data_IF_682877278477
#
_entry.id   IF_682877278477
#
_cell.length_a   1.000
_cell.length_b   1.000
_cell.length_c   1.000
_cell.angle_alpha   90.00
_cell.angle_beta   90.00
_cell.angle_gamma   90.00
#
_symmetry.space_group_name_H-M   'P 1'
#
loop_
_entity.id
_entity.type
_entity.pdbx_description
1 polymer ?
#
# COMPACT_ATOMS: atom_id res chain seq x y z
N UNK A 1 7.50 -30.99 20.22
CA UNK A 1 8.17 -30.01 18.74
C UNK A 1 7.71 -28.74 18.22
N UNK A 2 7.20 -28.25 18.75
CA UNK A 2 7.04 -26.85 18.30
C UNK A 2 7.60 -25.20 18.85
N UNK A 3 8.66 -25.38 18.97
CA UNK A 3 9.47 -23.77 19.33
C UNK A 3 10.65 -23.76 18.31
N UNK A 4 11.21 -24.58 17.99
CA UNK A 4 12.52 -24.18 16.37
C UNK A 4 11.42 -23.13 15.29
N UNK A 5 10.51 -23.89 14.42
CA UNK A 5 9.43 -23.36 13.48
C UNK A 5 8.71 -22.50 14.24
N UNK A 6 8.76 -21.71 15.36
CA UNK A 6 8.12 -20.16 15.77
C UNK A 6 9.78 -19.29 15.95
N UNK A 7 10.81 -19.65 16.12
CA UNK A 7 12.42 -19.22 16.26
C UNK A 7 12.09 -18.54 14.72
N UNK A 8 12.24 -19.57 13.77
CA UNK A 8 12.60 -18.82 12.59
C UNK A 8 11.44 -18.16 11.64
N UNK A 9 10.38 -18.06 12.49
CA UNK A 9 9.24 -17.51 11.75
C UNK A 9 9.94 -15.91 12.03
N UNK A 10 10.11 -15.81 13.51
CA UNK A 10 10.41 -14.37 14.14
C UNK A 10 11.96 -13.70 13.17
N UNK A 11 12.67 -14.76 13.09
CA UNK A 11 14.08 -14.49 12.85
C UNK A 11 13.64 -14.05 10.81
N UNK A 12 13.16 -15.38 10.31
CA UNK A 12 12.70 -14.41 8.25
C UNK A 12 11.73 -13.53 8.75
N UNK A 13 11.07 -13.20 9.38
CA UNK A 13 10.70 -12.05 9.61
C UNK A 13 11.52 -10.81 9.71
N UNK A 14 12.00 -10.26 10.54
CA UNK A 14 12.89 -9.89 10.76
C UNK A 14 14.16 -9.76 9.83
N UNK A 15 14.81 -10.58 9.43
CA UNK A 15 15.03 -10.87 7.83
C UNK A 15 14.64 -9.70 6.72
N UNK A 16 12.95 -10.26 6.58
CA UNK A 16 12.30 -9.46 5.60
C UNK A 16 12.13 -7.92 5.81
N UNK A 17 11.50 -7.45 7.12
CA UNK A 17 11.99 -6.25 7.48
C UNK A 17 13.30 -5.43 7.15
N UNK A 18 13.71 -6.19 7.27
CA UNK A 18 15.11 -5.12 6.88
C UNK A 18 15.69 -5.21 5.42
N UNK A 19 15.34 -6.51 4.79
CA UNK A 19 15.27 -6.27 2.97
C UNK A 19 14.33 -5.20 2.58
N UNK A 20 13.45 -5.27 3.22
CA UNK A 20 12.18 -4.14 2.51
C UNK A 20 12.28 -3.26 3.16
N UNK A 21 13.11 -2.74 4.32
CA UNK A 21 14.12 -1.12 4.55
C UNK A 21 14.73 -0.63 3.86
N UNK A 22 16.16 -1.80 3.49
CA UNK A 22 17.23 -1.44 2.41
C UNK A 22 16.55 -1.24 1.25
N UNK A 23 16.06 -2.20 0.32
CA UNK A 23 15.53 -1.75 -0.84
C UNK A 23 14.73 -0.55 -0.66
N UNK A 24 13.70 -0.14 0.42
CA UNK A 24 13.08 1.12 0.29
C UNK A 24 13.78 2.64 0.20
N UNK A 25 14.74 2.14 0.93
CA UNK A 25 15.99 3.91 0.78
C UNK A 25 16.61 3.23 -0.13
N UNK A 26 16.93 2.29 -0.91
CA UNK A 26 17.66 2.32 -2.29
C UNK A 26 16.60 2.67 -3.51
N UNK A 27 15.74 3.21 -3.28
CA UNK A 27 14.74 3.73 -4.04
C UNK A 27 14.14 2.62 -5.18
N UNK A 28 13.88 1.39 -4.46
CA UNK A 28 12.92 0.43 -4.56
C UNK A 28 11.71 0.90 -4.47
N UNK A 29 11.13 1.30 -5.50
CA UNK A 29 8.69 1.10 -5.31
C UNK A 29 8.76 -0.34 -4.56
N UNK A 30 8.84 -1.05 -5.04
CA UNK A 30 8.58 -2.72 -4.43
C UNK A 30 9.02 -3.00 -3.26
N UNK A 31 10.00 -2.36 -2.91
CA UNK A 31 10.62 -1.98 -1.02
C UNK A 31 9.15 -1.37 -0.59
N UNK A 32 9.54 -0.17 -1.04
CA UNK A 32 8.70 0.89 -0.10
C UNK A 32 7.04 0.47 -0.22
N UNK A 33 6.68 -0.40 -0.85
CA UNK A 33 5.11 -1.19 -1.26
C UNK A 33 5.39 -1.89 0.05
N UNK A 34 6.38 -2.74 0.19
CA UNK A 34 6.55 -4.31 1.17
C UNK A 34 6.67 -3.47 2.42
N UNK A 35 7.76 -2.42 2.74
CA UNK A 35 7.97 -2.14 3.75
C UNK A 35 6.39 -1.24 4.26
N UNK A 36 5.75 -0.57 3.61
CA UNK A 36 4.75 -0.06 4.05
C UNK A 36 2.88 -0.98 4.15
N UNK A 37 3.61 -2.53 3.58
CA UNK A 37 1.94 -3.20 3.79
C UNK A 37 3.11 -3.93 5.62
N UNK A 38 3.83 -3.91 5.73
CA UNK A 38 4.73 -4.49 6.86
C UNK A 38 4.12 -3.77 8.26
N UNK A 39 4.46 -2.46 7.88
CA UNK A 39 4.02 -1.13 8.84
C UNK A 39 2.15 -1.55 9.34
N UNK A 40 1.85 -1.45 8.31
CA UNK A 40 0.11 -1.73 8.27
C UNK A 40 -0.39 -2.56 8.80
N UNK A 41 0.47 -3.73 8.85
CA UNK A 41 0.40 -5.07 9.64
C UNK A 41 0.90 -4.83 11.25
N UNK A 42 1.63 -3.95 10.99
CA UNK A 42 2.01 -3.63 12.75
C UNK A 42 1.82 -2.75 13.58
N UNK A 43 0.33 -2.31 13.14
CA UNK A 43 -0.59 -1.46 13.55
C UNK A 43 -0.26 0.57 12.92
N UNK A 44 1.21 0.66 12.25
CA UNK A 44 1.95 2.19 12.10
C UNK A 44 0.96 2.14 10.51
N UNK A 45 -0.24 2.68 10.62
CA UNK A 45 -1.21 2.94 9.54
C UNK A 45 -0.53 4.19 8.44
N UNK A 46 -0.15 5.34 9.89
CA UNK A 46 0.97 6.36 8.86
C UNK A 46 2.28 6.09 8.36
N UNK A 47 2.48 6.04 8.91
CA UNK A 47 4.13 5.71 8.30
C UNK A 47 4.16 4.64 7.05
N UNK A 48 2.86 3.22 6.82
CA UNK A 48 2.75 2.61 5.99
C UNK A 48 2.04 3.27 4.53
N UNK A 49 1.19 4.53 5.09
CA UNK A 49 0.99 5.54 3.81
C UNK A 49 2.65 6.46 3.57
N UNK A 50 3.21 6.19 4.30
CA UNK A 50 3.86 7.27 3.53
C UNK A 50 4.94 6.33 2.97
N UNK A 51 5.53 5.09 2.83
CA UNK A 51 6.04 4.29 2.18
C UNK A 51 5.14 3.93 1.05
N UNK A 52 3.90 4.07 0.84
CA UNK A 52 3.18 3.47 -0.13
C UNK A 52 2.68 5.08 -0.78
N UNK A 53 3.21 6.06 -0.50
CA UNK A 53 3.13 7.40 -1.42
C UNK A 53 4.27 7.20 -2.36
N UNK A 54 5.53 7.09 -1.86
CA UNK A 54 6.96 7.04 -2.41
C UNK A 54 6.77 5.93 -3.38
N UNK A 55 5.94 4.76 -2.94
CA UNK A 55 5.95 3.59 -4.15
C UNK A 55 5.30 4.47 -5.66
N UNK A 56 3.63 4.29 -4.99
CA UNK A 56 2.78 5.34 -5.66
C UNK A 56 3.81 6.54 -6.90
N UNK A 57 4.40 7.39 -6.26
CA UNK A 57 4.83 8.47 -6.77
C UNK A 57 6.06 7.77 -7.59
N UNK A 58 6.90 6.71 -7.46
CA UNK A 58 7.60 5.67 -8.31
C UNK A 58 7.05 4.53 -8.92
N UNK A 59 5.82 5.10 -9.64
CA UNK A 59 4.83 4.69 -10.38
C UNK A 59 4.19 2.70 -9.70
N UNK A 60 3.92 3.06 -8.87
CA UNK A 60 3.78 1.37 -8.07
C UNK A 60 2.17 1.68 -8.02
N UNK A 61 1.19 1.00 -8.87
CA UNK A 61 0.07 1.18 -8.91
C UNK A 61 -0.96 0.49 -7.76
N UNK A 62 -0.10 -0.43 -7.44
CA UNK A 62 -0.88 -1.42 -6.12
C UNK A 62 -0.53 -0.42 -4.64
N UNK A 63 0.48 0.43 -5.05
CA UNK A 63 0.55 1.02 -3.72
C UNK A 63 -0.60 2.50 -4.10
N UNK A 64 -0.30 3.12 -4.78
CA UNK A 64 -1.85 3.64 -4.81
C UNK A 64 -3.54 3.29 -5.08
N UNK A 65 -3.47 2.29 -4.83
CA UNK A 65 -4.64 1.71 -4.64
C UNK A 65 -4.52 1.31 -3.21
N UNK A 66 -3.59 1.22 -2.33
CA UNK A 66 -3.53 0.99 -0.92
C UNK A 66 -3.96 2.35 -0.25
N UNK A 67 -3.25 3.70 -1.02
CA UNK A 67 -3.57 5.10 -0.34
C UNK A 67 -5.67 5.49 -1.16
N UNK A 68 -5.81 5.25 -2.12
CA UNK A 68 -7.13 4.88 -2.12
C UNK A 68 -8.32 4.58 -1.48
N UNK A 69 -7.79 3.86 -0.52
CA UNK A 69 -8.51 2.70 0.13
C UNK A 69 -8.41 3.20 1.91
N UNK A 70 -7.06 3.67 1.62
CA UNK A 70 -6.74 3.93 3.16
C UNK A 70 -7.44 5.25 3.35
N UNK A 71 -7.59 6.19 2.10
CA UNK A 71 -8.28 7.78 2.28
C UNK A 71 -9.76 7.91 2.17
N UNK A 72 -9.83 6.69 1.81
CA UNK A 72 -11.77 6.21 1.48
C UNK A 72 -12.16 6.29 3.10
N UNK A 73 -11.63 5.12 3.41
CA UNK A 73 -12.11 4.37 5.20
C UNK A 73 -11.92 5.52 6.13
N UNK A 74 -10.81 6.70 6.05
CA UNK A 74 -10.87 7.91 6.58
C UNK A 74 -12.20 9.26 6.16
N UNK A 75 -12.94 9.11 5.37
CA UNK A 75 -13.81 9.43 4.79
C UNK A 75 -13.09 10.73 3.82
N UNK A 76 -12.13 10.79 3.16
CA UNK A 76 -11.31 11.54 2.83
C UNK A 76 -11.69 11.18 1.41
N UNK A 77 -12.72 11.32 0.79
CA UNK A 77 -13.43 11.20 -0.40
C UNK A 77 -12.57 11.53 -1.81
N UNK A 78 -11.96 12.81 -1.91
CA UNK A 78 -11.68 12.76 -2.90
C UNK A 78 -9.82 12.83 -2.85
N UNK A 79 -9.26 12.72 -1.58
CA UNK A 79 -8.12 12.02 -1.49
C UNK A 79 -8.20 10.87 -2.25
N UNK A 80 -8.94 9.97 -1.57
CA UNK A 80 -9.20 8.46 -2.26
C UNK A 80 -9.53 8.07 -3.71
N UNK A 81 -10.25 9.75 -4.19
CA UNK A 81 -10.13 8.99 -5.73
C UNK A 81 -8.79 9.60 -6.41
N UNK A 82 -8.58 10.35 -6.10
CA UNK A 82 -7.15 11.11 -6.82
C UNK A 82 -6.44 9.96 -6.80
N UNK A 83 -6.15 8.89 -5.77
CA UNK A 83 -5.17 7.71 -5.47
C UNK A 83 -5.87 6.64 -6.34
N UNK A 84 -7.38 6.61 -6.63
CA UNK A 84 -7.94 5.63 -7.51
C UNK A 84 -7.33 5.74 -8.72
N UNK A 85 -7.67 7.20 -9.81
CA UNK A 85 -7.38 7.37 -10.48
C UNK A 85 -5.53 6.68 -10.53
N UNK A 86 -5.00 7.50 -10.06
CA UNK A 86 -3.43 7.10 -9.89
C UNK A 86 -3.12 5.65 -9.93
N UNK A 87 -3.93 5.19 -9.41
CA UNK A 87 -3.80 3.43 -9.27
C UNK A 87 -4.72 2.99 -10.48
N UNK A 88 -5.04 3.07 -11.28
CA UNK A 88 -5.68 3.61 -12.78
C UNK A 88 -4.58 3.59 -13.88
N UNK A 89 -3.83 4.34 -13.84
CA UNK A 89 -3.13 4.92 -14.62
C UNK A 89 -1.54 3.95 -14.05
N UNK A 90 -1.32 3.63 -12.98
CA UNK A 90 0.07 2.53 -13.17
C UNK A 90 -0.46 1.16 -12.58
N UNK A 91 -1.36 1.08 -12.56
CA UNK A 91 -1.98 -0.47 -12.49
C UNK A 91 -1.96 -1.43 -13.38
N UNK A 92 -1.38 -2.68 -13.32
CA UNK A 92 -1.99 -4.09 -14.30
C UNK A 92 -3.23 -3.99 -14.03
N UNK A 93 -4.24 -4.39 -15.58
CA UNK A 93 -5.27 -4.66 -15.51
C UNK A 93 -6.31 -4.65 -14.20
N UNK A 94 -6.48 -5.84 -13.45
CA UNK A 94 -7.04 -6.22 -11.75
C UNK A 94 -6.99 -5.30 -11.18
N UNK A 95 -5.83 -4.77 -10.80
CA UNK A 95 -5.58 -3.14 -10.28
C UNK A 95 -6.10 -2.05 -10.90
N UNK A 96 -6.30 -1.69 -12.20
CA UNK A 96 -7.17 -0.57 -12.68
C UNK A 96 -8.40 -0.98 -12.86
N UNK A 97 -9.21 -1.88 -12.86
CA UNK A 97 -10.30 -2.59 -12.49
C UNK A 97 -11.20 -2.27 -11.39
N UNK A 98 -10.58 -2.75 -10.23
CA UNK A 98 -10.55 -2.68 -8.48
C UNK A 98 -10.39 -1.01 -8.60
N UNK A 99 -9.18 0.13 -9.22
CA UNK A 99 -8.93 1.00 -8.91
C UNK A 99 -10.62 1.95 -9.34
N UNK A 100 -10.70 1.74 -10.61
CA UNK A 100 -12.10 2.56 -11.40
C UNK A 100 -13.05 2.08 -10.93
N UNK A 101 -13.38 0.88 -10.41
CA UNK A 101 -14.93 0.96 -9.70
C UNK A 101 -14.63 1.86 -8.02
N UNK A 102 -13.51 1.97 -7.76
CA UNK A 102 -13.67 2.18 -6.17
C UNK A 102 -13.64 3.83 -6.17
N UNK A 103 -13.15 4.05 -7.47
CA UNK A 103 -12.97 5.78 -7.69
C UNK A 103 -14.80 6.41 -7.90
N UNK A 104 -15.05 4.92 -9.00
CA UNK A 104 -16.51 5.54 -9.34
C UNK A 104 -17.51 5.81 -8.17
N UNK A 105 -17.24 4.35 -6.87
CA UNK A 105 -18.41 4.83 -5.75
C UNK A 105 -17.81 6.12 -5.48
N UNK A 106 -16.76 6.47 -5.03
CA UNK A 106 -16.16 7.26 -4.26
C UNK A 106 -16.71 9.10 -4.94
N UNK A 107 -16.93 8.96 -6.32
CA UNK A 107 -17.54 9.71 -6.95
C UNK A 107 -18.99 9.90 -6.60
N UNK A 108 -19.48 9.11 -6.32
CA UNK A 108 -21.14 8.77 -6.43
C UNK A 108 -21.31 9.74 -4.97
N UNK A 109 -20.31 8.99 -3.63
CA UNK A 109 -20.56 9.60 -2.57
C UNK A 109 -20.21 11.09 -2.21
N UNK A 110 -19.30 11.66 -3.03
CA UNK A 110 -18.98 12.94 -3.05
C UNK A 110 -20.09 13.97 -3.80
N UNK A 111 -20.87 12.88 -4.81
CA UNK A 111 -22.02 13.75 -4.89
C UNK A 111 -23.98 13.78 -5.06
N UNK A 112 -23.65 13.25 -3.73
CA UNK A 112 -24.59 12.70 -2.68
C UNK A 112 -25.77 13.59 -1.49
#
# INVERSE_FOLDING_TARGET
>A
MLAAGRGDVVEAARWYRLAAGLAAEAGSRNGAFNLGLLLAREGSEPEAALWWTRAADAGHGRAALRLALLYARRGQLAEGQRWASRAVELGPAEVAERAARLREALRQELTA
#
